data_IF_771022501147
#
_entry.id   IF_771022501147
#
_cell.length_a   1.000
_cell.length_b   1.000
_cell.length_c   1.000
_cell.angle_alpha   90.00
_cell.angle_beta   90.00
_cell.angle_gamma   90.00
#
_symmetry.space_group_name_H-M   'P 1'
#
loop_
_entity.id
_entity.type
_entity.pdbx_description
1 polymer ?
#
# COMPACT_ATOMS: atom_id res chain seq x y z
N UNK A 1 -3.41 -25.03 -29.03
CA UNK A 1 -3.70 -24.70 -28.26
C UNK A 1 -2.46 -24.18 -27.30
N UNK A 2 -1.68 -23.01 -26.82
CA UNK A 2 -0.31 -23.33 -26.40
C UNK A 2 -0.39 -24.08 -25.27
N UNK A 3 0.13 -24.79 -24.68
CA UNK A 3 0.49 -25.55 -23.25
C UNK A 3 1.50 -24.97 -22.42
N UNK A 4 1.55 -24.22 -21.49
CA UNK A 4 2.45 -23.87 -20.92
C UNK A 4 3.58 -24.75 -19.81
N UNK A 5 4.68 -25.16 -20.23
CA UNK A 5 5.66 -26.24 -18.89
C UNK A 5 6.61 -24.92 -18.09
N UNK A 6 6.38 -24.79 -16.79
CA UNK A 6 7.21 -24.16 -16.18
C UNK A 6 8.33 -25.29 -15.57
N UNK A 7 9.46 -25.14 -16.04
CA UNK A 7 10.24 -26.21 -15.65
C UNK A 7 11.25 -25.75 -14.38
N UNK A 8 11.25 -26.49 -13.21
CA UNK A 8 11.98 -25.86 -12.11
C UNK A 8 13.27 -26.95 -11.89
N UNK A 9 14.02 -26.42 -11.38
CA UNK A 9 15.81 -27.15 -11.43
C UNK A 9 15.27 -28.45 -10.18
N UNK A 10 14.61 -27.64 -9.14
CA UNK A 10 14.29 -28.54 -8.12
C UNK A 10 13.19 -28.23 -7.28
N UNK A 11 12.35 -29.10 -6.58
CA UNK A 11 11.37 -29.07 -5.39
C UNK A 11 11.87 -28.13 -4.57
N UNK A 12 12.89 -27.74 -4.01
CA UNK A 12 13.35 -26.65 -3.31
C UNK A 12 13.05 -24.98 -3.54
N UNK A 13 13.86 -25.04 -5.38
CA UNK A 13 13.21 -23.76 -6.04
C UNK A 13 11.86 -23.78 -6.28
N UNK A 14 11.29 -24.51 -6.77
CA UNK A 14 9.15 -24.29 -6.84
C UNK A 14 8.65 -23.68 -5.61
N UNK A 15 9.45 -24.72 -4.43
CA UNK A 15 8.86 -23.89 -2.98
C UNK A 15 8.78 -22.83 -2.79
N UNK A 16 10.28 -22.28 -2.90
CA UNK A 16 11.48 -21.44 -2.69
C UNK A 16 10.13 -19.87 -2.37
N UNK A 17 10.18 -19.34 -1.06
CA UNK A 17 8.97 -17.82 -1.01
C UNK A 17 10.14 -17.27 -1.78
N UNK A 18 9.35 -16.39 -2.80
CA UNK A 18 10.13 -15.43 -3.31
C UNK A 18 8.99 -13.92 -3.35
N UNK A 19 9.42 -13.54 -1.97
CA UNK A 19 8.49 -11.82 -1.29
C UNK A 19 7.40 -12.43 -0.43
N UNK A 20 7.29 -13.85 0.28
CA UNK A 20 6.18 -14.94 1.01
C UNK A 20 5.34 -16.00 0.13
N UNK A 21 4.98 -15.46 -1.14
CA UNK A 21 4.92 -16.95 -2.04
C UNK A 21 6.02 -17.54 -2.95
N UNK A 22 5.69 -18.58 -2.80
CA UNK A 22 6.18 -19.85 -3.52
C UNK A 22 6.31 -19.54 -4.95
N UNK A 23 8.04 -19.84 -5.41
CA UNK A 23 7.73 -19.71 -6.81
C UNK A 23 6.75 -20.10 -8.21
N UNK A 24 6.47 -21.19 -7.47
CA UNK A 24 5.78 -21.71 -8.54
C UNK A 24 4.12 -21.06 -8.52
N UNK A 25 3.84 -20.76 -7.23
CA UNK A 25 2.30 -20.06 -7.50
C UNK A 25 2.33 -18.64 -7.95
N UNK A 26 3.85 -18.12 -7.57
CA UNK A 26 4.03 -16.89 -8.70
C UNK A 26 4.06 -17.00 -9.67
N UNK A 27 4.70 -17.83 -9.93
CA UNK A 27 5.04 -18.13 -11.46
C UNK A 27 3.48 -18.20 -12.27
N UNK A 28 2.53 -19.06 -11.64
CA UNK A 28 1.29 -19.49 -12.22
C UNK A 28 0.43 -18.23 -12.08
N UNK A 29 0.42 -17.43 -10.96
CA UNK A 29 -0.39 -16.11 -10.82
C UNK A 29 0.48 -15.52 -12.23
N UNK A 30 1.20 -15.40 -12.95
CA UNK A 30 1.46 -14.26 -14.01
C UNK A 30 1.20 -15.18 -14.68
N UNK A 31 1.27 -16.40 -15.38
CA UNK A 31 0.24 -17.20 -16.42
C UNK A 31 -1.23 -16.84 -16.30
N UNK A 32 -1.58 -16.93 -15.25
CA UNK A 32 -3.02 -16.46 -15.07
C UNK A 32 -3.47 -15.47 -15.82
N UNK A 33 -2.43 -14.33 -14.94
CA UNK A 33 -2.77 -13.08 -15.60
C UNK A 33 -3.09 -12.75 -17.03
N UNK A 34 -2.38 -13.50 -17.97
CA UNK A 34 -2.61 -13.96 -19.26
C UNK A 34 -3.54 -14.37 -20.22
N UNK A 35 -3.96 -15.42 -18.96
CA UNK A 35 -4.51 -16.79 -19.55
C UNK A 35 -5.60 -16.91 -20.44
N UNK A 36 -6.50 -16.06 -20.16
CA UNK A 36 -8.13 -15.37 -20.86
C UNK A 36 -7.91 -14.70 -22.05
N UNK A 37 -6.77 -14.03 -22.10
CA UNK A 37 -6.77 -13.18 -23.37
C UNK A 37 -5.81 -13.62 -24.09
N UNK A 38 -4.70 -14.65 -24.19
CA UNK A 38 -4.01 -15.63 -24.94
C UNK A 38 -4.67 -17.05 -24.95
N UNK A 39 -5.32 -17.08 -24.56
CA UNK A 39 -6.22 -18.80 -24.52
C UNK A 39 -5.58 -19.87 -23.94
N UNK A 40 -4.86 -19.27 -23.20
CA UNK A 40 -4.21 -20.48 -22.19
C UNK A 40 -4.89 -21.32 -21.26
N UNK A 41 -4.89 -22.37 -21.30
CA UNK A 41 -6.00 -23.38 -20.78
C UNK A 41 -5.24 -23.67 -20.07
N UNK A 42 -4.30 -24.07 -19.59
CA UNK A 42 -3.60 -25.20 -18.80
C UNK A 42 -2.26 -24.97 -18.52
N UNK A 43 -0.96 -24.98 -17.63
CA UNK A 43 0.23 -25.13 -17.21
C UNK A 43 0.54 -26.21 -16.24
N UNK A 44 1.62 -26.68 -16.94
CA UNK A 44 2.23 -27.76 -15.88
C UNK A 44 3.16 -27.08 -15.69
N UNK A 45 3.35 -27.43 -13.93
CA UNK A 45 4.53 -27.15 -13.16
C UNK A 45 5.47 -28.51 -13.27
N UNK A 46 6.83 -28.68 -13.65
CA UNK A 46 7.45 -29.95 -13.63
C UNK A 46 8.78 -29.39 -12.61
N UNK A 47 9.19 -30.34 -12.36
CA UNK A 47 10.88 -30.72 -11.93
C UNK A 47 11.28 -31.91 -12.06
N UNK A 48 12.45 -31.83 -11.99
CA UNK A 48 13.04 -33.07 -12.66
C UNK A 48 12.70 -34.54 -11.98
N UNK A 49 12.57 -34.29 -10.66
CA UNK A 49 12.34 -35.71 -9.47
C UNK A 49 11.24 -35.24 -8.98
N UNK A 50 10.63 -37.23 -9.15
CA UNK A 50 9.32 -37.38 -8.17
C UNK A 50 9.13 -35.92 -7.06
N UNK A 51 7.97 -35.15 -7.16
CA UNK A 51 8.09 -34.22 -6.28
C UNK A 51 6.57 -33.92 -6.15
N UNK A 52 5.99 -34.30 -4.72
CA UNK A 52 4.29 -34.08 -3.80
C UNK A 52 4.10 -31.84 -3.54
N UNK A 53 3.47 -31.09 -4.43
CA UNK A 53 3.65 -29.59 -4.24
C UNK A 53 3.08 -29.78 -2.48
N UNK A 54 3.68 -28.90 -1.70
CA UNK A 54 3.20 -28.22 -0.31
C UNK A 54 2.04 -27.90 -0.48
N UNK A 55 0.79 -28.20 0.66
CA UNK A 55 -0.19 -27.80 0.97
C UNK A 55 -0.60 -26.16 1.01
N UNK A 56 0.92 -25.74 1.54
CA UNK A 56 1.47 -24.26 0.64
C UNK A 56 1.09 -23.69 -0.60
N UNK A 57 1.80 -24.50 -1.85
CA UNK A 57 1.97 -24.02 -2.98
C UNK A 57 0.78 -24.42 -3.27
N UNK A 58 0.04 -25.34 -3.20
CA UNK A 58 -1.39 -25.88 -3.67
C UNK A 58 -2.56 -24.85 -3.43
N UNK A 59 -2.43 -23.78 -2.28
CA UNK A 59 -3.46 -23.07 -1.22
C UNK A 59 -2.88 -21.96 -2.51
N UNK A 60 -1.91 -21.33 -2.49
CA UNK A 60 -1.32 -20.64 -2.79
C UNK A 60 -1.99 -20.29 -4.65
N UNK A 61 -1.57 -21.28 -5.31
CA UNK A 61 -2.14 -21.60 -6.41
C UNK A 61 -3.47 -21.56 -6.79
N UNK A 62 -4.22 -21.90 -6.25
CA UNK A 62 -6.11 -21.88 -6.22
C UNK A 62 -6.49 -20.53 -5.80
N UNK A 63 -5.47 -19.98 -5.01
CA UNK A 63 -6.05 -18.75 -4.88
C UNK A 63 -5.08 -17.65 -5.74
N UNK A 64 -4.26 -17.60 -6.30
CA UNK A 64 -3.72 -17.12 -7.55
C UNK A 64 -3.89 -17.18 -8.92
N UNK A 65 -4.51 -18.14 -9.35
CA UNK A 65 -4.85 -19.08 -10.30
C UNK A 65 -6.14 -19.61 -10.26
N UNK A 66 -6.79 -19.18 -9.98
CA UNK A 66 -7.84 -20.16 -9.30
C UNK A 66 -9.02 -20.36 -11.47
N UNK A 67 -8.63 -19.58 -12.67
CA UNK A 67 -9.17 -19.86 -13.99
C UNK A 67 -8.20 -21.03 -14.73
N UNK A 68 -6.96 -21.10 -13.71
CA UNK A 68 -5.75 -21.54 -14.63
C UNK A 68 -5.63 -23.36 -14.36
N UNK A 69 -5.98 -23.86 -15.31
CA UNK A 69 -5.52 -25.70 -14.76
C UNK A 69 -4.19 -25.78 -14.61
N UNK A 70 -3.70 -26.04 -13.49
CA UNK A 70 -2.62 -26.33 -13.28
C UNK A 70 -2.71 -27.44 -12.64
N UNK A 71 -1.66 -28.63 -13.48
CA UNK A 71 -1.32 -29.73 -13.25
C UNK A 71 0.98 -29.74 -12.53
N UNK A 72 0.79 -30.53 -11.60
CA UNK A 72 2.23 -31.20 -10.87
C UNK A 72 2.59 -32.06 -11.61
N UNK A 73 2.32 -33.00 -12.91
CA UNK A 73 3.39 -33.34 -13.84
C UNK A 73 3.64 -32.85 -15.15
N UNK A 74 4.18 -33.43 -15.57
CA UNK A 74 4.11 -33.21 -17.31
C UNK A 74 3.45 -34.07 -18.27
N UNK A 75 2.49 -33.08 -19.21
CA UNK A 75 1.10 -32.81 -20.07
C UNK A 75 1.92 -34.12 -20.95
N UNK A 76 0.44 -34.84 -21.37
CA UNK A 76 0.59 -36.07 -22.43
C UNK A 76 1.19 -35.12 -23.89
N UNK A 77 2.09 -35.13 -24.61
CA UNK A 77 2.21 -34.55 -25.56
C UNK A 77 1.39 -34.35 -26.68
N UNK A 78 0.74 -33.25 -26.53
CA UNK A 78 -0.42 -33.05 -27.24
C UNK A 78 -0.45 -31.73 -27.64
N UNK A 79 0.27 -30.82 -29.20
CA UNK A 79 -0.53 -29.45 -29.31
C UNK A 79 1.16 -29.27 -28.86
N UNK A 80 1.10 -27.60 -29.64
CA UNK A 80 1.95 -26.72 -29.28
C UNK A 80 2.53 -26.17 -27.49
N UNK A 81 4.03 -26.89 -27.32
CA UNK A 81 4.33 -26.86 -26.03
C UNK A 81 5.30 -25.87 -26.09
N UNK A 82 5.01 -24.75 -25.14
CA UNK A 82 5.85 -23.54 -24.65
C UNK A 82 6.88 -24.05 -23.35
N UNK A 83 7.81 -24.52 -23.96
CA UNK A 83 8.72 -24.61 -21.89
C UNK A 83 9.62 -23.69 -21.55
N UNK A 84 9.56 -23.18 -20.29
CA UNK A 84 9.87 -21.73 -19.77
C UNK A 84 11.00 -21.90 -18.82
N UNK A 85 11.90 -21.97 -18.41
CA UNK A 85 12.83 -21.98 -17.12
C UNK A 85 11.65 -21.39 -15.47
N UNK A 86 11.12 -22.04 -14.92
CA UNK A 86 10.32 -21.65 -13.85
C UNK A 86 10.83 -20.26 -13.16
N UNK A 87 12.42 -20.34 -12.70
CA UNK A 87 13.44 -19.53 -12.15
C UNK A 87 13.54 -18.16 -12.75
N UNK A 88 13.92 -18.26 -13.99
CA UNK A 88 14.16 -17.22 -14.92
C UNK A 88 12.58 -16.54 -14.92
N UNK A 89 12.08 -17.58 -15.25
CA UNK A 89 10.33 -16.56 -15.89
C UNK A 89 10.00 -15.64 -14.45
N UNK A 90 10.07 -16.00 -13.34
CA UNK A 90 9.70 -15.64 -11.88
C UNK A 90 10.66 -14.36 -11.59
N UNK A 91 12.22 -14.26 -12.15
CA UNK A 91 13.08 -13.60 -12.15
C UNK A 91 12.77 -12.44 -13.03
N UNK A 92 12.05 -12.46 -14.17
CA UNK A 92 11.96 -11.77 -15.43
C UNK A 92 10.99 -10.91 -15.09
N UNK A 93 9.96 -11.90 -14.24
CA UNK A 93 8.86 -10.90 -14.07
C UNK A 93 8.73 -9.84 -12.67
N UNK A 94 10.09 -10.40 -11.79
CA UNK A 94 10.25 -9.40 -10.77
C UNK A 94 10.97 -8.11 -10.97
N UNK A 95 11.58 -8.33 -12.22
CA UNK A 95 12.35 -7.00 -12.61
C UNK A 95 11.63 -5.89 -13.04
N UNK A 96 9.68 -6.59 -13.78
CA UNK A 96 9.46 -5.74 -14.59
C UNK A 96 8.59 -4.85 -13.64
N UNK A 97 8.86 -3.51 -13.63
CA UNK A 97 7.87 -2.85 -12.42
C UNK A 97 6.33 -2.47 -13.27
N UNK A 98 5.35 -2.32 -12.66
CA UNK A 98 4.07 -2.34 -13.28
C UNK A 98 2.99 -3.44 -12.62
N UNK A 99 1.80 -3.16 -12.98
CA UNK A 99 0.79 -3.98 -12.88
C UNK A 99 1.30 -5.36 -13.70
N UNK A 100 0.47 -6.70 -12.66
CA UNK A 100 1.09 -7.85 -14.32
C UNK A 100 0.01 -7.78 -15.03
N UNK A 101 0.90 -8.19 -16.07
CA UNK A 101 -0.06 -8.20 -17.51
C UNK A 101 0.94 -8.54 -18.75
N UNK A 102 0.20 -8.25 -19.95
CA UNK A 102 0.97 -8.86 -21.12
C UNK A 102 1.96 -8.42 -21.43
N UNK A 103 2.38 -7.06 -20.93
CA UNK A 103 3.53 -6.57 -21.67
C UNK A 103 4.55 -6.64 -20.56
N UNK A 104 4.39 -7.06 -18.86
CA UNK A 104 5.29 -7.78 -18.42
C UNK A 104 5.48 -9.05 -18.38
N UNK A 105 4.66 -9.74 -18.86
CA UNK A 105 4.49 -11.41 -18.83
C UNK A 105 5.02 -11.66 -20.54
N UNK A 106 4.85 -11.77 -21.23
CA UNK A 106 5.05 -12.19 -22.64
C UNK A 106 6.91 -11.81 -22.81
N UNK A 107 7.51 -10.79 -22.61
CA UNK A 107 8.76 -10.85 -22.71
C UNK A 107 9.64 -11.61 -21.58
N UNK A 108 8.85 -12.11 -20.76
CA UNK A 108 9.59 -12.69 -19.38
C UNK A 108 9.17 -14.03 -19.49
N UNK A 109 8.08 -14.48 -20.77
CA UNK A 109 7.95 -15.94 -21.04
C UNK A 109 9.14 -15.85 -21.84
N UNK A 110 9.45 -14.59 -23.14
CA UNK A 110 10.37 -15.23 -24.13
C UNK A 110 11.99 -15.02 -23.49
N UNK A 111 12.20 -14.18 -22.65
CA UNK A 111 13.65 -14.32 -21.93
C UNK A 111 14.28 -15.66 -21.02
N UNK A 112 12.72 -16.74 -20.72
CA UNK A 112 12.58 -17.56 -20.04
C UNK A 112 12.67 -19.06 -21.10
N UNK A 113 12.06 -18.65 -22.06
CA UNK A 113 11.81 -19.95 -22.99
C UNK A 113 13.22 -20.84 -22.81
N UNK A 114 12.81 -21.89 -22.92
CA UNK A 114 14.05 -22.78 -23.63
C UNK A 114 14.11 -22.98 -24.83
N UNK A 115 14.77 -22.70 -26.03
CA UNK A 115 15.13 -23.19 -27.37
C UNK A 115 15.80 -24.56 -27.90
N UNK A 116 16.12 -24.88 -27.22
CA UNK A 116 16.85 -25.68 -27.83
C UNK A 116 15.91 -27.24 -27.42
N UNK A 117 16.23 -28.49 -28.11
CA UNK A 117 15.64 -29.99 -27.74
C UNK A 117 16.56 -30.35 -26.84
N UNK A 118 17.21 -30.14 -26.51
CA UNK A 118 18.23 -30.70 -25.14
C UNK A 118 17.03 -31.53 -23.78
N UNK A 119 17.22 -32.78 -23.79
CA UNK A 119 16.22 -33.27 -22.78
C UNK A 119 16.22 -32.73 -21.74
N UNK A 120 15.52 -32.07 -20.72
CA UNK A 120 15.36 -31.35 -19.90
C UNK A 120 16.61 -31.30 -18.31
N UNK A 121 16.64 -32.28 -18.62
CA UNK A 121 18.32 -32.62 -17.33
C UNK A 121 19.72 -31.86 -17.80
N UNK A 122 19.59 -31.39 -18.84
CA UNK A 122 21.32 -30.99 -19.49
C UNK A 122 21.14 -29.26 -19.09
N UNK A 123 20.13 -29.08 -18.55
CA UNK A 123 19.63 -27.34 -18.97
C UNK A 123 19.46 -26.46 -17.23
N UNK A 124 19.99 -27.36 -16.22
CA UNK A 124 19.57 -27.54 -15.33
C UNK A 124 20.58 -26.31 -14.48
N UNK A 125 19.97 -25.26 -14.44
CA UNK A 125 20.52 -24.58 -13.54
C UNK A 125 21.54 -24.86 -12.17
N UNK A 126 22.15 -24.66 -11.55
CA UNK A 126 23.03 -25.13 -9.95
C UNK A 126 22.26 -24.36 -9.73
N UNK A 127 21.70 -25.45 -8.40
CA UNK A 127 20.34 -25.50 -7.49
C UNK A 127 21.02 -23.85 -6.91
N UNK A 128 22.49 -23.77 -6.08
CA UNK A 128 22.56 -22.76 -5.59
C UNK A 128 22.41 -21.08 -6.32
N UNK A 129 22.61 -21.26 -7.74
CA UNK A 129 22.44 -20.36 -8.28
C UNK A 129 20.87 -20.04 -9.16
N UNK A 130 20.00 -21.22 -8.60
CA UNK A 130 18.87 -20.94 -8.94
C UNK A 130 18.09 -20.16 -7.40
N UNK A 131 18.49 -20.48 -6.62
CA UNK A 131 18.22 -19.94 -5.07
C UNK A 131 18.47 -18.10 -4.91
N UNK A 132 19.62 -18.18 -5.16
CA UNK A 132 20.52 -16.97 -5.37
C UNK A 132 19.26 -16.31 -6.38
N UNK A 133 18.86 -16.78 -7.31
CA UNK A 133 18.13 -15.69 -8.79
C UNK A 133 16.42 -15.56 -7.87
N UNK A 134 15.96 -16.83 -7.57
CA UNK A 134 14.99 -16.44 -6.49
C UNK A 134 14.79 -15.37 -5.41
N UNK A 135 16.21 -15.42 -4.65
CA UNK A 135 16.40 -13.96 -3.83
C UNK A 135 16.42 -13.00 -4.11
N UNK A 136 17.12 -12.63 -5.63
CA UNK A 136 17.19 -11.28 -5.87
C UNK A 136 15.74 -11.03 -6.37
N UNK A 137 15.27 -11.88 -6.89
CA UNK A 137 13.53 -11.57 -7.63
C UNK A 137 12.70 -11.05 -6.22
N UNK A 138 12.29 -11.70 -4.72
CA UNK A 138 11.89 -11.29 -3.86
C UNK A 138 12.64 -10.07 -3.60
N UNK A 139 13.74 -9.47 -4.09
CA UNK A 139 13.88 -8.06 -3.15
C UNK A 139 13.40 -7.48 -4.21
N UNK A 140 13.53 -7.78 -5.42
CA UNK A 140 12.93 -7.08 -6.94
C UNK A 140 11.78 -6.66 -6.50
N UNK A 141 10.70 -7.49 -6.58
CA UNK A 141 9.13 -7.59 -5.77
C UNK A 141 9.21 -6.66 -4.77
N UNK A 142 9.65 -6.42 -3.83
CA UNK A 142 9.39 -5.20 -2.63
C UNK A 142 9.74 -4.29 -2.94
N UNK A 143 10.93 -4.33 -3.78
CA UNK A 143 11.77 -2.93 -4.68
C UNK A 143 10.30 -2.16 -5.02
N UNK A 144 9.34 -2.66 -6.01
CA UNK A 144 8.86 -2.56 -7.21
C UNK A 144 7.24 -2.05 -5.83
N UNK A 145 7.42 -2.87 -4.40
CA UNK A 145 5.86 -2.35 -4.09
C UNK A 145 5.95 -0.44 -3.37
N UNK A 146 7.05 0.15 -3.82
CA UNK A 146 7.26 1.51 -3.53
C UNK A 146 5.97 2.27 -4.00
N UNK A 147 5.45 3.31 -3.57
CA UNK A 147 4.83 4.07 -4.15
C UNK A 147 5.31 5.24 -4.77
N UNK A 148 4.71 5.67 -6.27
CA UNK A 148 5.26 7.34 -7.31
C UNK A 148 5.66 8.00 -5.79
N UNK A 149 4.32 8.60 -5.47
CA UNK A 149 4.31 9.14 -4.66
C UNK A 149 4.52 9.24 -3.14
N UNK A 150 5.53 8.34 -2.57
CA UNK A 150 5.98 8.40 -1.26
C UNK A 150 6.96 9.53 -0.95
N UNK A 151 6.99 10.31 0.28
CA UNK A 151 7.63 11.63 0.65
C UNK A 151 9.22 11.02 0.64
N UNK A 152 10.04 12.37 0.29
CA UNK A 152 11.63 12.34 1.06
C UNK A 152 11.81 11.25 2.13
N UNK A 153 11.16 11.38 3.17
CA UNK A 153 11.68 10.65 4.79
C UNK A 153 11.44 9.24 3.95
N UNK A 154 9.97 8.82 3.72
CA UNK A 154 9.57 7.61 3.21
C UNK A 154 10.35 6.92 1.99
N UNK A 155 10.78 7.52 1.18
CA UNK A 155 12.09 7.32 0.08
C UNK A 155 13.18 6.82 0.57
N UNK A 156 14.20 7.71 1.08
CA UNK A 156 14.76 7.65 1.61
C UNK A 156 15.59 7.04 3.34
N UNK A 157 14.56 7.40 4.09
CA UNK A 157 14.95 6.56 5.31
C UNK A 157 13.89 5.49 5.87
N UNK A 158 12.48 5.48 5.45
CA UNK A 158 11.67 4.61 6.00
C UNK A 158 11.65 3.28 4.58
N UNK A 159 11.65 3.70 4.11
CA UNK A 159 11.96 2.20 2.86
C UNK A 159 12.55 1.63 2.76
N UNK A 160 14.07 1.75 3.02
CA UNK A 160 15.24 0.63 2.90
C UNK A 160 14.71 0.28 4.36
N UNK A 161 14.39 0.80 5.18
CA UNK A 161 14.08 -0.44 6.77
C UNK A 161 12.83 -1.07 6.51
N UNK A 162 11.61 -0.51 6.45
CA UNK A 162 10.27 -1.22 6.33
C UNK A 162 10.46 -2.67 4.83
N UNK A 163 11.15 -2.55 3.96
CA UNK A 163 11.74 -3.32 3.42
C UNK A 163 12.79 -4.58 3.76
N UNK A 164 13.34 -3.63 4.36
CA UNK A 164 14.19 -4.95 5.18
C UNK A 164 13.22 -5.61 6.26
N UNK A 165 12.43 -4.87 6.83
CA UNK A 165 11.67 -5.74 8.12
C UNK A 165 10.46 -6.71 7.13
N UNK A 166 9.91 -6.44 6.31
CA UNK A 166 8.92 -7.23 5.41
C UNK A 166 9.36 -8.20 5.01
N UNK A 167 10.66 -8.05 4.54
CA UNK A 167 11.81 -9.10 3.81
C UNK A 167 11.55 -10.91 4.74
N UNK A 168 11.68 -9.87 6.28
CA UNK A 168 12.49 -10.85 7.09
C UNK A 168 10.75 -11.29 7.46
N UNK A 169 9.92 -10.69 7.81
CA UNK A 169 8.38 -11.40 8.20
C UNK A 169 7.87 -12.33 7.17
N UNK A 170 7.86 -12.13 5.52
CA UNK A 170 7.74 -12.50 4.73
C UNK A 170 8.33 -14.05 4.66
N UNK A 171 9.70 -14.60 5.57
CA UNK A 171 9.91 -16.22 5.69
C UNK A 171 8.99 -16.56 6.77
N UNK A 172 7.88 -16.12 7.13
CA UNK A 172 7.06 -16.24 8.25
C UNK A 172 6.07 -17.14 7.51
N UNK A 173 5.26 -18.24 7.66
CA UNK A 173 4.50 -18.52 6.29
C UNK A 173 2.76 -17.98 6.86
N UNK A 174 2.95 -17.77 7.73
CA UNK A 174 1.13 -17.48 9.07
C UNK A 174 1.29 -15.60 8.83
N UNK A 175 2.11 -15.30 8.69
CA UNK A 175 2.49 -13.91 8.81
C UNK A 175 1.44 -12.93 7.41
N UNK A 176 0.67 -11.65 8.20
CA UNK A 176 0.08 -11.70 6.92
C UNK A 176 -0.11 -10.14 6.98
N UNK A 177 -0.66 -9.34 6.47
CA UNK A 177 -0.49 -6.80 6.26
C UNK A 177 -1.09 -7.22 7.41
N UNK A 178 -2.30 -7.71 8.14
CA UNK A 178 -2.90 -7.79 9.25
C UNK A 178 -1.93 -8.02 10.35
N UNK A 179 -0.84 -8.59 10.40
CA UNK A 179 -0.13 -8.34 11.77
C UNK A 179 0.39 -7.46 11.83
N UNK A 180 1.17 -6.88 10.31
CA UNK A 180 1.83 -5.43 10.70
C UNK A 180 1.14 -4.51 11.08
N UNK A 181 -0.11 -4.24 10.36
CA UNK A 181 -0.98 -3.18 11.21
C UNK A 181 -1.16 -3.04 12.40
N UNK A 182 -1.31 -4.61 12.90
CA UNK A 182 -1.40 -4.63 14.38
C UNK A 182 -0.07 -3.89 14.94
N UNK A 183 1.02 -4.40 14.77
CA UNK A 183 2.41 -4.12 14.93
C UNK A 183 2.42 -2.13 14.85
N UNK A 184 1.95 -1.73 14.13
CA UNK A 184 2.11 -0.41 14.10
C UNK A 184 0.91 -0.21 14.76
N UNK A 185 0.05 -0.20 15.45
CA UNK A 185 -1.14 -0.06 16.61
C UNK A 185 -0.07 -0.41 17.64
N UNK A 186 0.39 -1.54 17.90
CA UNK A 186 1.29 -1.38 19.31
C UNK A 186 2.48 -0.61 19.49
N UNK A 187 3.25 -0.08 18.61
CA UNK A 187 4.03 1.03 18.17
C UNK A 187 3.37 2.13 18.82
N UNK A 188 2.06 2.52 18.32
CA UNK A 188 1.68 3.58 18.79
C UNK A 188 0.70 3.62 19.95
N UNK A 189 0.30 2.25 20.43
CA UNK A 189 -0.02 2.45 22.20
C UNK A 189 1.04 2.52 23.01
N UNK A 190 2.55 2.12 22.99
CA UNK A 190 3.50 2.15 23.31
C UNK A 190 3.91 3.55 23.22
N UNK A 191 3.91 4.06 22.52
CA UNK A 191 4.21 5.80 22.09
C UNK A 191 3.62 6.52 23.06
N UNK A 192 2.08 6.59 23.43
CA UNK A 192 1.35 6.65 24.13
C UNK A 192 1.76 6.69 25.20
N UNK A 193 1.74 5.68 25.91
CA UNK A 193 2.48 5.23 27.41
C UNK A 193 3.71 5.83 27.44
N UNK A 194 4.70 5.80 26.76
CA UNK A 194 5.95 6.78 27.13
C UNK A 194 5.44 8.02 27.44
N UNK A 195 5.24 8.88 25.89
CA UNK A 195 4.54 10.25 26.58
C UNK A 195 3.84 10.47 27.82
N UNK A 196 2.93 9.47 28.18
CA UNK A 196 2.07 9.76 29.48
C UNK A 196 3.33 10.07 30.84
N UNK A 197 4.25 9.38 30.64
CA UNK A 197 5.14 9.22 32.01
C UNK A 197 5.40 10.99 32.21
N UNK A 198 5.31 11.60 30.94
CA UNK A 198 5.46 13.10 32.06
C UNK A 198 6.66 13.49 32.21
N UNK A 199 7.99 12.85 31.82
CA UNK A 199 9.24 13.23 31.88
C UNK A 199 10.22 12.79 30.65
N UNK A 200 11.34 13.45 30.90
CA UNK A 200 12.33 14.00 29.65
C UNK A 200 12.52 12.73 28.49
N UNK A 201 12.46 11.52 29.48
CA UNK A 201 12.83 10.04 28.77
C UNK A 201 11.66 9.95 27.80
N UNK A 202 10.34 9.62 28.38
CA UNK A 202 9.24 9.38 28.50
C UNK A 202 9.02 10.11 26.80
N UNK A 203 9.38 11.53 27.38
CA UNK A 203 9.29 11.88 25.93
C UNK A 203 9.88 11.99 24.41
N UNK A 204 11.09 11.96 24.91
CA UNK A 204 12.00 11.05 23.79
C UNK A 204 12.05 9.69 23.11
N UNK A 205 11.77 8.64 24.23
CA UNK A 205 11.01 7.58 23.58
C UNK A 205 9.75 7.47 22.96
N UNK A 206 9.31 8.37 23.23
CA UNK A 206 7.69 8.76 22.73
C UNK A 206 7.95 9.61 21.23
N UNK A 207 8.40 10.56 21.16
CA UNK A 207 9.00 10.41 19.87
C UNK A 207 9.73 9.78 18.52
N UNK A 208 11.14 9.08 19.31
CA UNK A 208 11.01 8.09 18.83
C UNK A 208 10.38 6.67 18.35
N UNK A 209 9.41 6.24 19.12
CA UNK A 209 8.14 5.41 18.78
C UNK A 209 7.49 5.95 18.07
N UNK A 210 7.10 6.81 17.68
CA UNK A 210 6.12 8.09 16.39
C UNK A 210 6.86 7.51 15.53
N UNK A 211 8.44 7.87 15.08
CA UNK A 211 8.70 7.20 13.63
C UNK A 211 9.36 6.37 14.26
N UNK A 212 9.24 5.31 14.69
CA UNK A 212 9.31 4.20 14.27
C UNK A 212 7.96 3.68 13.96
N UNK A 213 7.16 3.61 14.16
CA UNK A 213 5.30 3.85 13.82
C UNK A 213 5.48 4.05 12.28
N UNK A 214 5.75 5.53 12.40
CA UNK A 214 5.91 5.65 10.78
C UNK A 214 6.54 4.92 9.59
N UNK A 215 7.78 4.49 10.25
CA UNK A 215 8.77 3.04 9.36
C UNK A 215 7.74 2.30 9.21
N UNK A 216 7.59 1.60 10.17
CA UNK A 216 6.84 -0.01 10.18
C UNK A 216 5.29 0.10 9.45
N UNK A 217 4.61 0.98 9.60
CA UNK A 217 3.70 1.30 8.66
C UNK A 217 3.32 1.15 7.78
N UNK A 218 4.81 1.39 6.88
CA UNK A 218 5.19 0.81 5.35
C UNK A 218 4.93 -0.61 5.16
N UNK A 219 5.64 -1.70 6.10
CA UNK A 219 5.24 -2.88 5.85
C UNK A 219 4.18 -3.22 5.62
N UNK A 220 3.00 -3.21 6.22
CA UNK A 220 1.84 -3.82 5.93
C UNK A 220 1.07 -3.94 4.03
N UNK A 221 1.36 -2.52 3.73
CA UNK A 221 1.26 -2.44 2.41
C UNK A 221 2.26 -3.14 1.12
N UNK A 222 3.35 -3.21 1.90
CA UNK A 222 4.36 -3.89 1.37
C UNK A 222 4.60 -5.48 1.22
N UNK A 223 3.92 -5.77 2.16
CA UNK A 223 3.73 -6.98 2.21
C UNK A 223 2.37 -7.60 2.02
N UNK A 224 1.33 -6.63 1.34
CA UNK A 224 0.10 -6.44 0.92
C UNK A 224 0.05 -6.47 -0.68
N UNK A 225 1.09 -5.97 -0.90
CA UNK A 225 1.23 -5.42 -2.74
C UNK A 225 2.30 -7.28 -3.13
N UNK A 226 3.55 -7.82 -2.38
CA UNK A 226 4.15 -8.21 -2.52
C UNK A 226 3.49 -9.76 -2.85
N UNK A 227 2.28 -9.84 -1.73
CA UNK A 227 1.77 -10.93 -1.49
C UNK A 227 -0.05 -11.35 -2.36
N UNK A 228 -0.13 -10.25 -3.10
CA UNK A 228 -1.24 -9.85 -3.60
C UNK A 228 -2.28 -10.30 -2.75
N UNK A 229 -2.47 -9.28 -1.58
CA UNK A 229 -3.49 -9.50 -0.10
C UNK A 229 -4.04 -8.36 -0.17
N UNK A 230 -3.86 -7.09 -1.19
CA UNK A 230 -4.47 -5.82 -1.07
C UNK A 230 -5.90 -5.83 -1.09
N UNK A 231 -6.91 -5.01 0.11
CA UNK A 231 -8.18 -4.88 0.16
C UNK A 231 -8.50 -3.53 1.32
N UNK A 232 -9.87 -3.52 1.06
CA UNK A 232 -10.51 -2.01 0.78
C UNK A 232 -10.32 -2.02 2.52
N UNK A 233 -10.81 -2.84 3.08
CA UNK A 233 -10.77 -2.91 4.84
C UNK A 233 -9.41 -2.88 5.40
N UNK A 234 -8.18 -3.66 4.41
CA UNK A 234 -6.70 -3.24 5.01
C UNK A 234 -6.06 -1.32 4.77
N UNK A 235 -6.54 -1.27 3.56
CA UNK A 235 -6.62 0.24 3.21
C UNK A 235 -7.61 1.47 4.56
N UNK A 236 -8.54 0.77 4.68
CA UNK A 236 -9.56 1.29 5.79
C UNK A 236 -8.79 1.27 7.38
N UNK A 237 -8.12 0.05 7.48
CA UNK A 237 -7.72 -0.17 9.33
C UNK A 237 -5.97 0.86 9.34
N UNK A 238 -5.90 0.77 7.76
CA UNK A 238 -4.17 1.84 7.98
C UNK A 238 -4.10 2.72 7.89
N UNK A 239 -5.82 3.52 7.69
CA UNK A 239 -5.69 4.81 7.83
C UNK A 239 -6.49 5.65 8.85
N UNK A 240 -6.97 4.35 9.37
CA UNK A 240 -7.56 4.29 11.28
C UNK A 240 -6.41 4.39 12.23
N UNK A 241 -5.41 4.18 11.88
CA UNK A 241 -4.05 3.58 12.67
C UNK A 241 -3.46 4.59 12.67
N UNK A 242 -3.17 5.07 11.20
CA UNK A 242 -2.33 6.31 11.33
C UNK A 242 -3.21 7.99 12.08
N UNK A 243 -4.45 7.54 11.79
CA UNK A 243 -5.09 9.37 12.26
C UNK A 243 -5.02 8.78 13.67
N UNK A 244 -5.35 7.61 14.77
CA UNK A 244 -4.77 7.21 15.69
C UNK A 244 -3.42 7.33 16.08
N UNK A 245 -2.70 7.04 15.28
CA UNK A 245 -0.75 7.07 15.93
C UNK A 245 -0.85 8.76 16.04
N UNK A 246 -0.97 9.93 14.87
CA UNK A 246 -1.06 10.79 14.70
C UNK A 246 -1.80 11.70 15.72
N UNK A 247 -2.81 11.54 16.44
CA UNK A 247 -3.53 12.02 17.09
C UNK A 247 -3.29 11.63 18.59
N UNK A 248 -2.50 10.58 19.23
CA UNK A 248 -2.38 9.88 20.29
C UNK A 248 -0.69 10.39 20.20
N UNK A 249 0.31 10.60 19.21
CA UNK A 249 1.33 11.64 19.71
C UNK A 249 1.05 13.27 19.84
N UNK A 250 0.39 13.93 19.54
CA UNK A 250 0.11 15.16 19.39
C UNK A 250 -0.72 15.24 20.72
N UNK A 251 -1.58 14.60 21.46
CA UNK A 251 -2.10 14.22 22.61
C UNK A 251 -0.97 14.44 24.09
N UNK A 252 -0.18 12.93 23.47
CA UNK A 252 0.70 12.73 24.50
C UNK A 252 2.22 13.57 24.53
N UNK A 253 2.60 14.56 23.80
CA UNK A 253 3.01 15.48 23.95
C UNK A 253 2.76 16.50 24.56
N UNK A 254 1.39 16.84 24.29
CA UNK A 254 0.86 17.83 24.90
C UNK A 254 0.97 17.96 26.18
N UNK A 255 0.90 16.85 26.16
CA UNK A 255 0.17 15.73 28.10
C UNK A 255 1.80 16.28 29.16
N UNK A 256 2.85 15.59 28.19
CA UNK A 256 4.07 15.18 28.80
C UNK A 256 4.81 16.58 29.02
N UNK A 257 4.89 17.62 28.37
CA UNK A 257 4.94 18.72 28.37
C UNK A 257 4.31 19.56 29.47
N UNK A 258 3.02 19.42 29.77
CA UNK A 258 2.20 19.68 30.70
C UNK A 258 2.55 19.44 32.51
N UNK A 259 2.46 17.98 32.31
CA UNK A 259 3.39 17.39 33.33
C UNK A 259 4.83 17.28 33.70
N UNK A 260 5.67 17.63 32.51
CA UNK A 260 6.90 18.24 32.84
C UNK A 260 6.88 20.00 33.32
N UNK A 261 5.96 20.37 33.65
CA UNK A 261 5.27 21.98 34.20
C UNK A 261 5.79 23.29 33.16
N UNK A 262 6.20 23.10 32.21
CA UNK A 262 5.63 23.52 30.50
C UNK A 262 4.33 24.21 30.56
N UNK A 263 3.58 24.90 31.53
CA UNK A 263 2.42 25.33 30.97
C UNK A 263 1.94 26.34 29.55
N UNK A 264 3.04 26.85 29.44
CA UNK A 264 3.20 27.65 27.64
C UNK A 264 2.78 26.80 26.78
N UNK A 265 3.67 25.68 26.41
CA UNK A 265 3.23 24.40 25.78
C UNK A 265 2.22 23.89 25.65
N UNK A 266 2.19 23.58 26.75
CA UNK A 266 0.57 23.00 27.32
C UNK A 266 -0.29 23.23 26.65
N UNK A 267 -0.45 24.80 27.04
CA UNK A 267 -1.78 25.46 26.25
C UNK A 267 -1.34 25.85 24.79
N UNK A 268 -0.42 25.58 24.55
CA UNK A 268 -0.44 25.76 22.91
C UNK A 268 -1.02 24.42 21.92
N UNK A 269 -0.20 23.16 22.97
CA UNK A 269 -0.98 21.96 22.24
C UNK A 269 -2.27 21.80 22.77
N UNK A 270 -3.10 22.15 23.51
CA UNK A 270 -4.47 22.13 23.84
C UNK A 270 -5.27 23.19 23.05
N UNK A 271 -4.62 24.24 22.64
CA UNK A 271 -5.29 25.29 21.09
C UNK A 271 -5.32 24.50 20.39
N UNK A 272 -4.33 24.01 19.74
CA UNK A 272 -3.68 23.24 18.76
C UNK A 272 -4.68 22.09 18.36
N UNK A 273 -5.03 21.35 19.58
CA UNK A 273 -5.73 19.77 19.75
C UNK A 273 -7.51 20.66 19.12
N UNK A 274 -7.85 21.44 19.80
CA UNK A 274 -9.26 22.12 19.92
C UNK A 274 -9.21 22.43 18.68
N UNK A 275 -8.10 22.86 18.06
CA UNK A 275 -8.34 23.55 17.11
C UNK A 275 -8.73 23.07 15.83
N UNK A 276 -7.86 22.21 15.24
CA UNK A 276 -7.96 20.14 15.26
C UNK A 276 -9.22 19.81 15.03
N UNK A 277 -10.06 19.60 16.28
CA UNK A 277 -10.92 18.92 16.59
C UNK A 277 -12.65 19.86 15.98
N UNK A 278 -11.97 20.96 16.50
CA UNK A 278 -12.87 21.76 15.96
C UNK A 278 -13.48 21.82 14.40
N UNK A 279 -12.10 21.72 13.53
CA UNK A 279 -12.21 21.78 12.10
C UNK A 279 -12.58 20.86 11.60
N UNK A 280 -12.27 19.56 12.01
CA UNK A 280 -12.62 18.36 11.72
C UNK A 280 -14.42 18.38 11.74
N UNK A 281 -14.63 18.46 13.08
CA UNK A 281 -16.28 18.72 13.15
C UNK A 281 -17.02 19.61 12.30
N UNK A 282 -16.34 20.62 11.62
CA UNK A 282 -17.00 21.43 10.76
C UNK A 282 -16.90 21.29 9.30
N UNK A 283 -16.07 19.94 9.09
CA UNK A 283 -15.57 19.63 7.81
C UNK A 283 -17.04 18.10 7.92
N UNK A 284 -17.42 17.35 8.80
CA UNK A 284 -18.00 16.35 9.17
C UNK A 284 -19.61 17.05 8.96
N UNK A 285 -19.92 18.30 9.55
CA UNK A 285 -21.23 18.60 9.96
C UNK A 285 -21.70 19.20 8.28
N UNK A 286 -20.49 19.52 7.82
CA UNK A 286 -20.77 20.56 6.33
C UNK A 286 -21.07 19.03 5.35
N UNK A 287 -20.18 17.97 5.71
CA UNK A 287 -20.93 16.48 4.38
C UNK A 287 -22.01 16.18 4.75
N UNK A 288 -22.42 15.76 6.32
CA UNK A 288 -23.55 15.61 6.60
C UNK A 288 -24.81 16.64 6.24
N UNK A 289 -24.61 18.12 6.23
CA UNK A 289 -25.54 18.44 5.58
C UNK A 289 -25.76 18.83 3.96
N UNK A 290 -24.92 18.20 3.15
CA UNK A 290 -24.86 18.18 2.10
C UNK A 290 -25.52 16.10 0.98
N UNK A 291 -25.12 15.77 2.34
CA UNK A 291 -26.03 14.40 2.03
C UNK A 291 -24.50 13.34 1.57
N UNK A 292 -23.39 14.32 1.10
CA UNK A 292 -22.42 13.59 0.60
C UNK A 292 -21.20 12.70 1.69
N UNK A 293 -20.83 11.53 1.41
CA UNK A 293 -20.03 10.82 2.41
C UNK A 293 -18.90 11.88 2.69
N UNK A 294 -18.14 11.49 3.91
CA UNK A 294 -17.12 12.74 4.23
C UNK A 294 -15.93 12.66 3.47
N UNK A 295 -15.83 13.34 2.83
CA UNK A 295 -15.24 13.26 1.40
C UNK A 295 -13.87 14.58 1.80
N UNK A 296 -13.07 13.80 2.65
CA UNK A 296 -12.09 15.23 2.44
C UNK A 296 -10.84 15.55 1.11
N UNK A 297 -11.70 14.95 -0.18
CA UNK A 297 -11.37 15.76 -1.22
C UNK A 297 -12.23 16.90 -1.63
N UNK A 298 -13.15 17.14 -0.69
CA UNK A 298 -13.24 18.79 -1.07
C UNK A 298 -12.35 19.51 -1.37
N UNK A 299 -11.92 19.79 -0.08
CA UNK A 299 -10.69 20.78 0.15
C UNK A 299 -9.11 20.04 -0.98
N UNK A 300 -9.00 18.67 -1.07
CA UNK A 300 -7.70 18.58 -1.90
C UNK A 300 -8.63 18.91 -3.89
N UNK A 301 -9.48 18.85 -4.23
CA UNK A 301 -10.07 18.94 -5.25
C UNK A 301 -10.22 20.46 -5.67
N UNK A 302 -10.31 21.26 -4.48
CA UNK A 302 -10.69 22.81 -4.43
C UNK A 302 -9.20 23.17 -4.59
N UNK A 303 -7.84 22.64 -4.31
CA UNK A 303 -6.16 23.16 -4.31
C UNK A 303 -5.65 21.89 -5.69
N UNK A 304 -6.23 21.29 -6.25
CA UNK A 304 -6.10 20.11 -7.25
C UNK A 304 -6.52 20.72 -8.51
N UNK A 305 -7.64 21.61 -8.90
CA UNK A 305 -8.02 22.02 -9.73
C UNK A 305 -7.37 22.95 -10.64
N UNK A 306 -6.33 22.39 -11.68
CA UNK A 306 -6.19 23.13 -12.78
C UNK A 306 -4.50 23.62 -12.97
N UNK A 307 -3.77 23.72 -12.25
CA UNK A 307 -2.21 23.94 -12.79
C UNK A 307 -1.26 23.21 -11.51
N UNK A 308 -0.14 22.78 -12.55
CA UNK A 308 0.85 22.12 -12.29
C UNK A 308 1.03 22.59 -10.59
N UNK A 309 1.57 22.05 -9.78
CA UNK A 309 2.34 22.41 -8.56
C UNK A 309 3.37 23.22 -8.65
N UNK A 310 3.44 24.38 -8.44
CA UNK A 310 4.99 24.83 -8.34
C UNK A 310 5.93 24.18 -7.62
N UNK A 311 6.82 24.23 -7.57
CA UNK A 311 7.76 23.37 -6.76
C UNK A 311 7.93 23.71 -5.27
N UNK A 312 7.31 24.93 -4.96
CA UNK A 312 7.38 25.56 -3.75
C UNK A 312 5.71 24.75 -3.14
N UNK A 313 4.99 24.54 -3.83
CA UNK A 313 3.34 23.91 -3.60
C UNK A 313 4.71 22.46 -3.35
N UNK A 314 4.63 22.02 -4.45
CA UNK A 314 5.50 20.70 -4.04
C UNK A 314 5.99 20.15 -2.57
N UNK A 315 7.14 21.23 -2.35
CA UNK A 315 7.97 21.42 -1.35
C UNK A 315 7.17 21.23 -0.17
N UNK A 316 5.75 22.07 -0.04
CA UNK A 316 5.04 21.77 0.98
C UNK A 316 4.49 20.45 0.88
N UNK A 317 4.00 20.30 0.22
CA UNK A 317 3.36 18.98 0.61
C UNK A 317 4.34 17.93 0.64
N UNK A 318 5.38 17.73 0.07
CA UNK A 318 6.63 17.07 1.05
C UNK A 318 6.73 17.57 2.29
N UNK A 319 6.70 18.18 2.64
CA UNK A 319 6.85 19.00 4.24
C UNK A 319 5.81 18.65 5.03
N UNK A 320 4.48 18.58 4.75
CA UNK A 320 3.34 18.26 5.40
C UNK A 320 3.08 16.40 5.30
N UNK A 321 3.73 15.60 4.74
CA UNK A 321 3.80 14.23 4.43
C UNK A 321 4.17 13.98 6.17
N UNK A 322 2.77 12.64 6.41
CA UNK A 322 2.95 12.43 7.55
C UNK A 322 4.44 11.57 8.23
N UNK A 323 5.18 10.92 7.38
CA UNK A 323 6.86 10.14 7.19
C UNK A 323 7.59 11.66 7.59
N UNK A 324 7.62 13.01 7.30
CA UNK A 324 8.50 14.16 7.42
C UNK A 324 8.24 15.06 8.81
N UNK A 325 6.58 14.60 8.93
CA UNK A 325 6.41 15.09 10.51
C UNK A 325 6.91 13.55 11.38
N UNK A 326 6.83 13.23 11.43
CA UNK A 326 7.54 11.76 12.53
C UNK A 326 8.87 11.78 12.53
N UNK A 327 9.68 12.48 11.36
CA UNK A 327 11.07 12.39 11.65
C UNK A 327 11.69 13.69 12.49
N UNK A 328 10.64 14.48 12.01
CA UNK A 328 10.91 16.39 11.97
C UNK A 328 10.64 16.01 13.76
N UNK A 329 9.42 15.25 14.34
CA UNK A 329 9.17 15.01 15.45
C UNK A 329 10.04 15.03 16.23
N UNK A 330 10.54 13.80 15.66
CA UNK A 330 11.93 13.02 16.24
C UNK A 330 12.82 13.82 16.75
N UNK A 331 13.76 14.45 15.81
CA UNK A 331 15.49 15.25 15.56
C UNK A 331 14.53 16.57 16.61
N UNK A 332 13.67 17.44 16.58
CA UNK A 332 13.27 18.31 17.38
C UNK A 332 13.27 17.90 18.72
N UNK A 333 12.56 16.99 19.22
CA UNK A 333 12.37 16.40 20.79
C UNK A 333 13.89 15.92 21.27
N UNK A 334 14.52 15.25 20.19
CA UNK A 334 15.60 14.83 20.83
C UNK A 334 16.98 16.04 20.87
N UNK A 335 16.81 17.09 20.15
CA UNK A 335 17.32 18.38 20.31
C UNK A 335 17.00 19.12 20.89
N UNK A 336 15.73 18.70 22.21
CA UNK A 336 15.52 19.54 23.02
C UNK A 336 14.94 20.85 22.72
N UNK A 337 14.35 20.97 21.39
CA UNK A 337 13.74 22.25 20.84
C UNK A 337 12.01 21.89 20.50
N UNK A 338 11.89 21.00 22.04
CA UNK A 338 9.70 20.71 22.07
C UNK A 338 9.17 21.74 21.94
N UNK A 339 9.96 22.87 22.87
CA UNK A 339 9.00 24.21 22.74
C UNK A 339 8.45 25.08 21.30
N UNK A 340 9.14 24.65 20.48
CA UNK A 340 9.59 25.33 19.17
C UNK A 340 8.43 24.40 18.28
N UNK A 341 8.71 23.26 18.08
CA UNK A 341 8.18 21.79 17.75
C UNK A 341 6.26 22.41 18.17
N UNK A 342 6.07 22.44 19.58
CA UNK A 342 4.34 22.55 19.79
C UNK A 342 3.86 23.64 19.18
N UNK A 343 4.41 24.92 19.35
CA UNK A 343 4.04 26.05 18.47
C UNK A 343 4.22 25.95 17.44
N UNK A 344 5.36 25.65 16.60
CA UNK A 344 4.69 25.45 15.04
C UNK A 344 3.57 24.37 14.78
N UNK A 345 3.02 23.40 15.78
CA UNK A 345 2.06 22.38 15.79
C UNK A 345 1.03 23.18 15.67
N UNK A 346 1.10 24.43 16.55
CA UNK A 346 0.03 25.62 17.31
C UNK A 346 -0.67 26.23 15.84
N UNK A 347 0.58 27.21 15.20
CA UNK A 347 0.72 27.30 14.10
C UNK A 347 -0.28 27.15 13.11
N UNK A 348 0.36 26.01 12.77
CA UNK A 348 -0.26 24.71 11.43
C UNK A 348 -1.60 24.59 11.79
N UNK A 349 -2.00 24.23 12.81
CA UNK A 349 -3.20 23.80 13.35
C UNK A 349 -4.14 25.41 13.21
N UNK A 350 -3.72 26.39 13.27
CA UNK A 350 -4.63 27.34 13.47
C UNK A 350 -4.52 27.70 11.60
N UNK A 351 -3.38 28.03 11.11
CA UNK A 351 -3.56 28.13 9.93
C UNK A 351 -5.04 27.13 9.14
N UNK A 352 -4.68 25.75 9.21
CA UNK A 352 -5.58 24.96 8.43
C UNK A 352 -6.51 25.35 9.20
N UNK A 353 -6.45 25.46 9.79
CA UNK A 353 -8.53 26.23 10.65
C UNK A 353 -9.17 27.04 9.48
N UNK A 354 -8.20 28.58 9.35
CA UNK A 354 -8.32 29.55 8.84
C UNK A 354 -8.70 28.99 7.40
N UNK A 355 -7.85 27.96 6.92
CA UNK A 355 -8.17 27.94 5.70
C UNK A 355 -9.68 26.82 5.21
N UNK A 356 -9.49 25.97 5.91
CA UNK A 356 -10.86 25.03 6.34
C UNK A 356 -12.26 26.17 6.65
N UNK A 357 -12.58 26.93 7.63
CA UNK A 357 -12.96 28.07 7.61
C UNK A 357 -13.57 29.14 6.47
N UNK A 358 -12.29 29.32 5.40
CA UNK A 358 -12.41 29.83 4.32
C UNK A 358 -13.29 29.48 3.67
N UNK A 359 -12.74 27.60 3.23
CA UNK A 359 -13.44 26.94 2.22
C UNK A 359 -14.69 26.46 2.15
N UNK A 360 -15.11 26.68 3.58
CA UNK A 360 -16.36 25.92 4.02
C UNK A 360 -17.56 27.39 3.52
N UNK A 361 -16.87 28.28 4.03
CA UNK A 361 -17.93 29.73 3.73
C UNK A 361 -18.17 29.65 2.42
N UNK A 362 -16.50 29.61 1.55
CA UNK A 362 -16.98 29.84 -0.14
C UNK A 362 -18.21 28.94 -0.65
N UNK A 363 -17.66 27.92 -0.13
CA UNK A 363 -18.58 26.50 -1.33
C UNK A 363 -19.96 27.05 -0.57
N UNK A 364 -20.43 27.69 0.54
CA UNK A 364 -21.89 27.64 1.24
C UNK A 364 -22.27 28.88 -0.09
N UNK A 365 -21.53 29.94 0.09
CA UNK A 365 -22.28 31.10 -0.92
C UNK A 365 -22.10 30.79 -2.28
N UNK A 366 -21.33 30.43 -3.27
CA UNK A 366 -21.68 29.81 -4.44
C UNK A 366 -22.60 28.84 -4.55
N UNK A 367 -23.61 27.68 -3.63
CA UNK A 367 -24.65 27.37 -4.02
C UNK A 367 -25.66 28.37 -3.50
N UNK A 368 -25.26 29.91 -3.28
CA UNK A 368 -26.62 30.90 -2.76
C UNK A 368 -26.60 31.21 -4.17
N UNK A 369 -25.71 31.73 -5.14
CA UNK A 369 -25.62 32.34 -6.61
C UNK A 369 -25.85 31.16 -7.17
N UNK A 370 -26.43 30.42 -7.18
CA UNK A 370 -26.92 29.80 -7.95
C UNK A 370 -28.74 29.43 -8.13
N UNK A 371 -28.92 30.73 -8.60
CA UNK A 371 -30.59 30.96 -8.34
C UNK A 371 -31.92 30.02 -9.14
N UNK A 372 -32.85 29.36 -8.71
CA UNK A 372 -33.37 28.58 -9.22
C UNK A 372 -33.87 28.94 -10.77
N UNK A 373 -34.33 30.48 -10.59
CA UNK A 373 -35.13 31.02 -11.88
C UNK A 373 -34.79 30.61 -12.88
N UNK A 374 -33.89 30.20 -13.14
CA UNK A 374 -33.23 30.61 -14.68
C UNK A 374 -33.50 27.99 -15.51
N UNK A 375 -34.47 27.43 -14.60
CA UNK A 375 -34.84 26.24 -15.14
C UNK A 375 -36.44 26.57 -15.22
N UNK A 376 -37.03 27.42 -15.47
CA UNK A 376 -38.21 27.98 -15.66
C UNK A 376 -38.70 27.87 -16.96
N UNK A 377 -38.45 27.05 -17.69
CA UNK A 377 -39.08 26.22 -19.63
C UNK A 377 -38.54 25.20 -19.85
N UNK A 378 -38.84 23.84 -19.74
CA UNK A 378 -39.33 23.06 -20.81
C UNK A 378 -40.61 22.49 -20.47
N UNK A 379 -41.69 22.74 -21.52
CA UNK A 379 -43.15 22.62 -21.55
C UNK A 379 -43.12 20.76 -21.30
N UNK A 380 -44.30 20.39 -21.02
CA UNK A 380 -44.41 18.79 -20.91
C UNK A 380 -45.04 18.58 -22.24
N UNK A 381 -44.57 17.38 -22.60
CA UNK A 381 -44.59 16.46 -23.88
C UNK A 381 -46.32 15.81 -23.54
N UNK A 382 -46.82 15.73 -24.52
CA UNK A 382 -48.71 14.62 -23.98
C UNK A 382 -48.10 13.10 -24.15
N UNK A 383 -48.62 12.52 -22.94
CA UNK A 383 -48.84 11.43 -22.82
C UNK A 383 -49.62 10.10 -23.57
N UNK A 384 -48.80 9.53 -24.27
CA UNK A 384 -49.29 8.60 -24.80
C UNK A 384 -49.45 7.15 -23.78
N UNK A 385 -50.44 6.92 -23.49
CA UNK A 385 -51.09 4.99 -23.01
C UNK A 385 -50.96 4.27 -24.35
N UNK A 386 -50.42 3.25 -23.98
CA UNK A 386 -50.88 2.15 -25.03
C UNK A 386 -49.95 1.01 -24.78
N UNK A 387 -50.12 -0.09 -24.36
CA UNK A 387 -50.60 -1.56 -24.62
C UNK A 387 -49.12 -2.30 -24.53
N UNK A 388 -49.59 -3.18 -23.90
CA UNK A 388 -48.96 -5.39 -24.22
C UNK A 388 -47.92 -5.68 -23.78
N UNK A 389 -47.87 -6.21 -22.46
CA UNK A 389 -47.51 -7.80 -22.66
C UNK A 389 -46.71 -8.73 -23.70
N UNK A 390 -46.33 -9.76 -23.29
CA UNK A 390 -45.67 -11.12 -23.75
C UNK A 390 -44.61 -11.10 -24.42
N UNK A 391 -43.40 -11.66 -24.03
CA UNK A 391 -42.59 -12.97 -24.19
C UNK A 391 -41.19 -12.43 -23.54
#
# INVERSE_FOLDING_TARGET
MPHIILVFSSAAAAEYRVAGIPAAARAAHAIAAIAEQDGIRQCAIVVDQPWQPSETLLTECRRLAPHLRLAFAPPAPSGTVLTVRGEAFVAAVARRAGPLGREAVLPALFDACIRDEAPPAAASIDGRAALRMLRRAGQDVLAATGKGGDGIVSRYINRPISRAISRQLLRIPAFTPFHASLGTALLGVAMAFALFLGDKTGLIVGALLFQAASIFDGVDGEIARATYRTSDQGATLDSVIDAFTNLAFVTGLTLNIGLSGDVSGAVAGGVALVTLAVGLMLIGRHADAMGEPMNFDIIKRHFRSGRRPSRLMECLIHLTMRDFFAAACAVMVVAGLTHLLILAFATIALGWFVVTVFVLFRTRRGAVDTDPALYGVLTPLPSSQGRNSCA
#
